data_IF_963795970793
#
_entry.id   IF_963795970793
#
_cell.length_a   1.000
_cell.length_b   1.000
_cell.length_c   1.000
_cell.angle_alpha   90.00
_cell.angle_beta   90.00
_cell.angle_gamma   90.00
#
_symmetry.space_group_name_H-M   'P 1'
#
loop_
_entity.id
_entity.type
_entity.pdbx_description
1 polymer ?
#
# COMPACT_ATOMS: atom_id res chain seq x y z
N UNK A 1 -66.34 13.94 -6.16
CA UNK A 1 -64.71 14.69 -6.14
C UNK A 1 -63.20 14.47 -5.46
N UNK A 2 -63.40 13.13 -4.91
CA UNK A 2 -62.29 12.58 -3.60
C UNK A 2 -61.20 12.38 -4.25
N UNK A 3 -61.36 12.17 -5.22
CA UNK A 3 -59.64 11.34 -5.74
C UNK A 3 -58.85 12.09 -6.50
N UNK A 4 -58.99 13.37 -6.79
CA UNK A 4 -58.11 14.44 -7.32
C UNK A 4 -56.43 14.94 -6.27
N UNK A 5 -57.17 14.80 -4.77
CA UNK A 5 -56.17 15.35 -3.75
C UNK A 5 -55.48 13.99 -3.36
N UNK A 6 -55.49 13.32 -3.56
CA UNK A 6 -54.48 11.88 -3.24
C UNK A 6 -53.39 11.76 -4.39
N UNK A 7 -53.92 11.68 -5.81
CA UNK A 7 -53.18 11.82 -6.77
C UNK A 7 -52.33 12.80 -7.04
N UNK A 8 -52.21 14.26 -6.35
CA UNK A 8 -51.44 15.27 -6.18
C UNK A 8 -51.05 14.85 -5.54
N UNK A 9 -50.68 14.38 -4.17
CA UNK A 9 -49.74 13.74 -3.00
C UNK A 9 -49.02 13.01 -3.43
N UNK A 10 -49.32 12.04 -4.20
CA UNK A 10 -48.21 10.88 -4.44
C UNK A 10 -47.44 11.35 -5.35
N UNK A 11 -48.13 12.24 -6.24
CA UNK A 11 -46.56 12.73 -7.27
C UNK A 11 -46.06 13.89 -6.65
N UNK A 12 -46.28 14.79 -6.18
CA UNK A 12 -45.40 15.58 -5.32
C UNK A 12 -44.03 14.75 -4.66
N UNK A 13 -44.92 13.43 -4.14
CA UNK A 13 -43.83 12.37 -3.64
C UNK A 13 -42.60 11.89 -4.49
N UNK A 14 -42.90 11.37 -5.56
CA UNK A 14 -42.55 11.00 -6.29
C UNK A 14 -41.54 11.99 -6.94
N UNK A 15 -42.00 13.22 -7.03
CA UNK A 15 -40.92 14.16 -7.45
C UNK A 15 -39.98 14.68 -6.67
N UNK A 16 -39.99 14.69 -5.21
CA UNK A 16 -39.06 14.66 -3.95
C UNK A 16 -38.36 13.88 -3.60
N UNK A 17 -38.63 12.34 -4.46
CA UNK A 17 -37.87 11.30 -4.23
C UNK A 17 -37.17 10.95 -5.51
N UNK A 18 -37.26 11.14 -6.63
CA UNK A 18 -36.92 11.60 -7.76
C UNK A 18 -35.58 12.05 -7.56
N UNK A 19 -35.51 13.12 -6.95
CA UNK A 19 -34.68 14.72 -7.08
C UNK A 19 -33.57 13.86 -5.86
N UNK A 20 -34.45 13.10 -4.53
CA UNK A 20 -33.35 12.33 -3.86
C UNK A 20 -32.27 11.47 -4.35
N UNK A 21 -32.70 10.97 -5.36
CA UNK A 21 -31.86 9.81 -6.18
C UNK A 21 -31.16 10.74 -7.28
N UNK A 22 -31.40 11.54 -7.66
CA UNK A 22 -30.15 12.24 -8.58
C UNK A 22 -29.47 12.97 -7.83
N UNK A 23 -30.03 13.60 -6.90
CA UNK A 23 -28.53 14.47 -5.81
C UNK A 23 -27.45 12.96 -5.58
N UNK A 24 -28.04 12.31 -4.99
CA UNK A 24 -27.26 10.93 -4.18
C UNK A 24 -26.60 9.97 -5.64
N UNK A 25 -26.97 10.37 -6.56
CA UNK A 25 -26.01 10.01 -8.08
C UNK A 25 -24.81 11.11 -8.37
N UNK A 26 -25.38 12.55 -7.97
CA UNK A 26 -24.36 13.38 -8.15
C UNK A 26 -23.28 12.90 -7.58
N UNK A 27 -23.73 13.03 -6.48
CA UNK A 27 -22.89 12.82 -5.18
C UNK A 27 -21.83 12.07 -5.42
N UNK A 28 -22.29 10.46 -5.46
CA UNK A 28 -21.69 8.96 -6.54
C UNK A 28 -20.55 9.56 -7.26
N UNK A 29 -20.62 10.20 -8.29
CA UNK A 29 -19.81 10.50 -8.96
C UNK A 29 -19.17 11.47 -8.73
N UNK A 30 -19.16 12.59 -7.75
CA UNK A 30 -18.19 13.11 -7.29
C UNK A 30 -17.19 12.07 -6.06
N UNK A 31 -17.88 11.51 -5.52
CA UNK A 31 -16.66 10.46 -4.83
C UNK A 31 -15.69 9.66 -5.45
N UNK A 32 -16.51 9.14 -6.51
CA UNK A 32 -15.99 8.09 -7.79
C UNK A 32 -14.38 8.86 -8.05
N UNK A 33 -14.74 10.18 -8.97
CA UNK A 33 -13.58 10.98 -9.52
C UNK A 33 -12.83 11.34 -8.02
N UNK A 34 -13.20 11.44 -7.11
CA UNK A 34 -12.33 11.84 -5.76
C UNK A 34 -11.29 10.78 -5.39
N UNK A 35 -11.84 8.83 -5.50
CA UNK A 35 -11.18 8.00 -5.27
C UNK A 35 -10.32 7.71 -6.83
N UNK A 36 -10.56 8.08 -7.69
CA UNK A 36 -9.82 7.60 -8.89
C UNK A 36 -8.52 8.33 -8.77
N UNK A 37 -8.52 9.85 -8.41
CA UNK A 37 -7.28 10.74 -8.15
C UNK A 37 -6.16 10.36 -7.09
N UNK A 38 -7.25 10.10 -6.16
CA UNK A 38 -6.57 9.90 -4.94
C UNK A 38 -6.08 8.33 -5.01
N UNK A 39 -6.27 7.22 -5.57
CA UNK A 39 -5.96 5.59 -5.70
C UNK A 39 -4.65 6.29 -6.85
N UNK A 40 -5.39 6.74 -7.80
CA UNK A 40 -3.74 7.09 -8.60
C UNK A 40 -2.63 7.23 -7.83
N UNK A 41 -2.95 8.17 -7.18
CA UNK A 41 -1.94 9.44 -6.25
C UNK A 41 -0.84 7.66 -5.10
N UNK A 42 -2.16 7.37 -4.64
CA UNK A 42 -1.66 6.38 -3.53
C UNK A 42 -0.44 4.89 -4.72
N UNK A 43 -0.98 4.91 -5.25
CA UNK A 43 -0.51 3.70 -6.75
C UNK A 43 0.89 4.01 -6.64
N UNK A 44 0.92 5.45 -7.33
CA UNK A 44 2.08 6.10 -7.35
C UNK A 44 3.32 5.77 -6.32
N UNK A 45 2.69 5.90 -5.58
CA UNK A 45 3.82 6.71 -4.14
C UNK A 45 3.97 4.84 -3.89
N UNK A 46 3.10 3.72 -4.06
CA UNK A 46 3.44 2.62 -3.62
C UNK A 46 4.48 1.66 -4.79
N UNK A 47 4.54 2.34 -6.50
CA UNK A 47 5.24 2.17 -7.23
C UNK A 47 6.56 2.62 -7.44
N UNK A 48 7.15 3.84 -6.73
CA UNK A 48 8.30 4.95 -6.23
C UNK A 48 9.25 3.81 -5.64
N UNK A 49 8.17 3.27 -4.63
CA UNK A 49 9.30 2.51 -3.58
C UNK A 49 9.52 1.36 -4.06
N UNK A 50 8.66 0.73 -5.20
CA UNK A 50 9.62 -0.35 -6.04
C UNK A 50 10.39 -0.65 -6.62
N UNK A 51 10.49 0.93 -7.12
CA UNK A 51 11.69 1.24 -8.52
C UNK A 51 12.89 1.40 -7.57
N UNK A 52 12.86 1.72 -6.41
CA UNK A 52 14.21 2.46 -5.85
C UNK A 52 15.05 1.02 -5.31
N UNK A 53 15.91 0.60 -5.64
CA UNK A 53 16.85 -0.83 -5.59
C UNK A 53 17.54 -0.50 -4.26
N UNK A 54 17.74 0.77 -3.33
CA UNK A 54 18.07 0.66 -2.16
C UNK A 54 16.29 1.01 -1.69
N UNK A 55 16.05 -0.05 -0.46
CA UNK A 55 15.16 0.03 -0.43
C UNK A 55 15.88 0.97 1.35
N UNK A 56 16.06 1.92 0.98
CA UNK A 56 16.38 2.87 2.37
C UNK A 56 14.80 3.26 2.60
N UNK A 57 14.67 2.83 4.02
CA UNK A 57 13.85 2.73 4.25
C UNK A 57 12.67 4.18 4.52
N UNK A 58 11.45 4.18 4.16
CA UNK A 58 10.88 5.41 4.05
C UNK A 58 10.31 5.92 5.00
N UNK A 59 10.87 7.39 5.20
CA UNK A 59 10.91 7.86 6.01
C UNK A 59 10.03 7.92 7.19
N UNK A 60 9.66 8.30 8.48
CA UNK A 60 9.01 8.22 9.43
C UNK A 60 7.71 9.16 8.71
N UNK A 61 8.18 10.39 8.45
CA UNK A 61 7.15 11.27 7.53
C UNK A 61 6.63 10.78 6.09
N UNK A 62 7.20 10.12 5.65
CA UNK A 62 6.60 9.49 4.29
C UNK A 62 5.55 8.12 4.55
N UNK A 63 6.09 7.31 5.65
CA UNK A 63 5.19 6.17 6.77
C UNK A 63 3.85 6.76 6.80
N UNK A 64 3.66 8.12 7.54
CA UNK A 64 2.95 9.04 8.38
C UNK A 64 1.79 9.29 7.10
N UNK A 65 2.23 9.99 5.90
CA UNK A 65 1.96 10.05 5.01
C UNK A 65 0.63 9.30 4.07
N UNK A 66 1.25 8.12 3.99
CA UNK A 66 0.60 6.83 3.26
C UNK A 66 -0.20 6.78 4.01
N UNK A 67 -0.20 6.44 6.15
CA UNK A 67 -1.54 6.36 6.61
C UNK A 67 -2.34 7.63 6.25
N UNK A 68 -2.44 8.73 6.30
CA UNK A 68 -3.18 9.80 6.05
C UNK A 68 -3.96 9.27 4.50
N UNK A 69 -3.31 8.85 3.48
CA UNK A 69 -3.93 8.89 2.32
C UNK A 69 -4.70 7.54 2.59
N UNK A 70 -4.20 6.40 3.10
CA UNK A 70 -5.23 5.29 3.58
C UNK A 70 -6.38 5.16 3.99
N UNK A 71 -6.24 6.26 5.29
CA UNK A 71 -7.56 6.81 5.85
C UNK A 71 -8.83 7.64 5.45
N UNK A 72 -7.81 8.34 4.19
CA UNK A 72 -9.01 9.52 3.44
C UNK A 72 -9.25 8.44 2.21
N UNK A 73 -8.84 7.26 2.03
CA UNK A 73 -9.71 6.67 0.29
C UNK A 73 -10.41 5.48 1.73
N UNK A 74 -9.94 5.20 2.60
CA UNK A 74 -10.95 4.68 3.26
C UNK A 74 -12.35 5.40 3.76
N UNK A 75 -12.75 6.84 4.14
CA UNK A 75 -13.84 7.39 4.29
C UNK A 75 -14.02 7.80 2.98
N UNK A 76 -13.62 7.71 2.02
CA UNK A 76 -13.88 8.00 0.65
C UNK A 76 -14.87 6.71 0.64
N UNK A 77 -14.37 5.39 0.21
CA UNK A 77 -15.14 4.52 0.13
C UNK A 77 -16.41 3.81 1.18
N UNK A 78 -16.49 4.36 2.24
CA UNK A 78 -17.35 4.74 3.35
C UNK A 78 -18.95 5.83 2.71
N UNK A 79 -17.99 6.86 2.47
CA UNK A 79 -19.07 7.84 1.94
C UNK A 79 -19.80 7.17 1.17
N UNK A 80 -18.89 6.60 -0.28
CA UNK A 80 -19.65 6.13 -1.32
C UNK A 80 -20.48 5.21 -1.23
N UNK A 81 -20.36 4.36 0.04
CA UNK A 81 -21.04 3.21 0.79
C UNK A 81 -22.27 3.24 1.21
N UNK A 82 -22.28 4.55 1.85
CA UNK A 82 -23.28 5.19 2.34
C UNK A 82 -24.27 5.70 1.15
N UNK A 83 -23.86 6.61 0.38
CA UNK A 83 -24.63 7.26 -1.24
C UNK A 83 -24.98 6.02 -1.66
N UNK A 84 -24.90 4.78 -1.56
CA UNK A 84 -25.06 3.71 -2.48
C UNK A 84 -26.16 3.02 -1.22
N UNK A 85 -26.21 2.79 -0.65
CA UNK A 85 -27.32 2.75 0.01
C UNK A 85 -28.66 3.42 0.51
N UNK A 86 -28.13 4.73 0.45
CA UNK A 86 -29.09 5.71 0.49
C UNK A 86 -29.92 5.46 -1.30
N UNK A 87 -28.84 5.50 -2.09
CA UNK A 87 -29.81 5.22 -3.69
C UNK A 87 -30.27 4.08 -3.57
N UNK A 88 -30.02 3.08 -2.98
CA UNK A 88 -31.00 1.49 -2.93
C UNK A 88 -32.38 1.87 -2.01
N UNK A 89 -32.01 2.42 -0.83
CA UNK A 89 -33.80 2.98 -0.10
C UNK A 89 -34.29 3.55 -1.25
N UNK A 90 -34.03 4.54 -1.70
CA UNK A 90 -34.94 5.34 -2.76
C UNK A 90 -35.20 4.60 -3.68
N UNK A 91 -34.57 3.75 -4.30
CA UNK A 91 -34.99 2.25 -5.56
C UNK A 91 -36.55 1.96 -5.08
N UNK A 92 -36.12 1.05 -3.71
CA UNK A 92 -36.97 0.40 -2.86
C UNK A 92 -38.14 1.19 -2.69
N UNK A 93 -38.15 2.33 -2.28
CA UNK A 93 -39.21 3.03 -1.90
C UNK A 93 -40.54 3.67 -3.05
N UNK A 94 -39.47 3.66 -4.41
CA UNK A 94 -40.49 4.10 -6.10
C UNK A 94 -41.01 2.60 -6.74
N UNK A 95 -41.58 2.76 -7.45
CA UNK A 95 -41.72 1.54 -8.52
C UNK A 95 -40.40 1.59 -9.04
N UNK A 96 -39.74 0.98 -8.73
CA UNK A 96 -38.16 0.71 -9.46
C UNK A 96 -38.18 0.23 -10.68
N UNK A 97 -37.54 1.75 -11.58
CA UNK A 97 -37.71 1.10 -12.73
C UNK A 97 -36.28 0.35 -12.99
N UNK A 98 -36.15 -0.50 -14.14
CA UNK A 98 -35.29 -1.29 -14.80
C UNK A 98 -33.79 -0.52 -14.97
N UNK A 99 -34.17 1.12 -15.31
CA UNK A 99 -33.10 1.47 -15.40
C UNK A 99 -32.43 2.26 -14.19
N UNK A 100 -33.12 2.43 -13.14
CA UNK A 100 -32.98 2.73 -11.98
C UNK A 100 -31.98 1.46 -11.27
N UNK A 101 -32.69 0.64 -11.55
CA UNK A 101 -32.05 -1.01 -11.04
C UNK A 101 -30.70 -1.27 -11.36
N UNK A 102 -30.43 -1.06 -13.09
CA UNK A 102 -28.99 -1.00 -13.45
C UNK A 102 -28.29 0.13 -13.41
N UNK A 103 -28.71 1.08 -13.29
CA UNK A 103 -27.65 1.97 -12.57
C UNK A 103 -26.97 2.17 -11.12
N UNK A 104 -28.08 1.45 -10.53
CA UNK A 104 -27.73 1.38 -8.92
C UNK A 104 -26.37 0.08 -9.12
N UNK A 105 -26.85 -0.74 -9.47
CA UNK A 105 -26.07 -2.12 -9.86
C UNK A 105 -24.10 -1.44 -10.24
N UNK A 106 -24.48 -0.95 -11.45
CA UNK A 106 -22.92 -0.22 -12.03
C UNK A 106 -22.38 0.65 -10.08
N UNK A 107 -23.17 1.39 -9.90
CA UNK A 107 -22.42 2.40 -9.06
C UNK A 107 -21.94 1.42 -7.69
N UNK A 108 -22.69 -0.07 -7.67
CA UNK A 108 -22.21 -1.30 -6.59
C UNK A 108 -20.59 -1.87 -7.23
N UNK A 109 -20.64 -1.98 -8.51
CA UNK A 109 -19.32 -2.53 -9.39
C UNK A 109 -18.42 -1.51 -9.13
N UNK A 110 -18.77 -0.28 -9.43
CA UNK A 110 -17.96 0.67 -9.60
C UNK A 110 -17.17 0.62 -7.83
N UNK A 111 -17.97 0.93 -6.85
CA UNK A 111 -17.71 0.88 -5.36
C UNK A 111 -16.62 -0.29 -5.11
N UNK A 112 -17.19 -1.30 -5.64
CA UNK A 112 -16.29 -3.03 -5.60
C UNK A 112 -14.73 -2.30 -6.61
N UNK A 113 -14.67 -2.26 -7.66
CA UNK A 113 -13.85 -2.49 -8.15
C UNK A 113 -12.43 -1.47 -7.27
N UNK A 114 -12.95 -0.38 -7.06
CA UNK A 114 -11.93 0.90 -5.81
C UNK A 114 -11.93 -0.02 -4.80
N UNK A 115 -12.51 -0.73 -3.78
CA UNK A 115 -12.19 -1.55 -2.62
C UNK A 115 -11.62 -2.29 -3.21
N UNK A 116 -11.50 -3.02 -4.53
CA UNK A 116 -10.52 -4.06 -4.24
C UNK A 116 -8.94 -3.66 -4.62
N UNK A 117 -9.04 -2.30 -5.46
CA UNK A 117 -7.98 -1.25 -6.22
C UNK A 117 -6.98 -1.31 -4.85
N UNK A 118 -7.87 -0.34 -4.12
CA UNK A 118 -7.19 0.01 -2.72
C UNK A 118 -6.85 -0.92 -1.69
N UNK A 119 -7.36 -2.56 -1.82
CA UNK A 119 -6.77 -3.41 -0.88
C UNK A 119 -5.29 -4.34 -1.66
N UNK A 120 -5.74 -3.98 -2.97
CA UNK A 120 -4.13 -4.93 -3.95
C UNK A 120 -2.81 -3.57 -3.82
N UNK A 121 -3.24 -2.50 -3.63
CA UNK A 121 -2.47 -1.65 -3.67
C UNK A 121 -1.71 -1.29 -1.94
N UNK A 122 -2.43 -1.13 -1.41
CA UNK A 122 -2.34 -1.57 0.18
C UNK A 122 -1.40 -2.81 0.62
N UNK A 123 -1.60 -4.09 0.12
CA UNK A 123 -1.00 -5.14 -0.26
C UNK A 123 -0.12 -5.30 -0.37
N UNK A 124 0.39 -5.13 -1.63
CA UNK A 124 1.59 -4.25 -2.40
C UNK A 124 2.57 -3.80 -1.81
N UNK A 125 2.34 -2.71 -0.97
CA UNK A 125 2.67 -1.92 -0.24
C UNK A 125 3.28 -2.17 0.68
N UNK A 126 2.53 -3.47 1.36
CA UNK A 126 3.18 -4.09 3.09
C UNK A 126 3.94 -5.13 2.71
N UNK A 127 3.89 -6.03 1.85
CA UNK A 127 4.51 -6.69 1.06
C UNK A 127 6.17 -6.52 0.80
N UNK A 128 6.11 -5.02 -0.08
CA UNK A 128 7.50 -4.65 0.31
C UNK A 128 7.95 -4.11 1.30
N UNK A 129 7.18 -3.18 2.11
CA UNK A 129 7.48 -2.83 3.18
C UNK A 129 8.30 -4.39 4.38
N UNK A 130 7.80 -5.22 4.37
CA UNK A 130 7.95 -6.40 4.55
C UNK A 130 9.48 -7.16 4.30
N UNK A 131 9.81 -7.03 3.21
CA UNK A 131 10.67 -7.34 2.76
C UNK A 131 12.30 -6.22 2.86
N UNK A 132 11.87 -4.96 2.63
CA UNK A 132 12.86 -4.18 3.36
C UNK A 132 13.11 -4.39 4.26
N UNK A 133 12.16 -4.04 5.44
CA UNK A 133 12.27 -4.05 6.93
C UNK A 133 13.46 -5.76 7.47
N UNK A 134 13.12 -6.89 6.48
CA UNK A 134 13.79 -8.37 6.61
C UNK A 134 15.73 -7.71 5.99
N UNK A 135 15.28 -7.31 4.14
CA UNK A 135 16.68 -6.69 4.39
C UNK A 135 17.59 -6.28 4.73
N UNK A 136 17.45 -4.95 6.17
CA UNK A 136 17.76 -3.68 6.82
C UNK A 136 18.36 -5.19 8.13
N UNK A 137 17.60 -5.25 8.99
CA UNK A 137 18.09 -6.72 10.15
C UNK A 137 18.67 -7.16 9.38
N UNK A 138 19.29 -8.07 8.25
CA UNK A 138 19.95 -9.04 7.12
C UNK A 138 21.38 -8.19 7.05
N UNK A 139 21.55 -6.90 6.78
CA UNK A 139 22.25 -6.01 6.60
C UNK A 139 22.99 -5.66 8.01
N UNK A 140 22.45 -5.37 9.09
CA UNK A 140 22.89 -4.83 10.43
C UNK A 140 23.47 -6.07 11.09
N UNK A 141 22.91 -7.47 11.32
CA UNK A 141 23.65 -8.56 11.56
C UNK A 141 24.99 -8.77 10.71
N UNK A 142 24.79 -8.49 9.70
CA UNK A 142 26.22 -8.92 8.71
C UNK A 142 27.34 -7.66 9.39
N UNK A 143 26.75 -6.61 9.29
CA UNK A 143 27.50 -5.07 9.98
C UNK A 143 28.46 -5.70 11.15
N UNK A 144 27.39 -6.32 11.70
CA UNK A 144 27.95 -6.49 13.14
C UNK A 144 28.56 -8.07 13.81
N UNK A 145 28.91 -9.01 12.29
CA UNK A 145 29.21 -9.93 12.38
C UNK A 145 30.88 -9.72 11.83
N UNK A 146 30.69 -8.71 10.97
CA UNK A 146 32.05 -8.26 10.74
C UNK A 146 32.48 -7.28 11.42
N UNK A 147 32.48 -6.18 12.48
CA UNK A 147 33.00 -5.71 13.42
C UNK A 147 33.31 -6.71 14.81
N UNK A 148 32.32 -8.12 15.13
CA UNK A 148 32.86 -9.01 15.70
C UNK A 148 33.88 -10.20 15.16
N UNK A 149 34.75 -9.77 14.13
CA UNK A 149 36.07 -10.56 13.85
C UNK A 149 36.97 -9.32 14.10
N UNK A 150 38.16 -9.24 15.13
CA UNK A 150 39.23 -8.49 15.05
C UNK A 150 40.26 -9.29 13.75
N UNK A 151 40.80 -8.69 13.41
CA UNK A 151 41.89 -8.24 12.74
C UNK A 151 43.09 -8.91 13.72
N UNK A 152 43.42 -10.72 13.37
CA UNK A 152 44.64 -11.00 14.32
C UNK A 152 45.39 -11.63 13.07
N UNK A 153 46.22 -11.09 12.18
CA UNK A 153 47.66 -11.85 11.95
C UNK A 153 48.58 -10.27 12.28
N UNK A 154 49.90 -10.95 13.54
CA UNK A 154 50.71 -11.02 13.40
C UNK A 154 51.54 -10.78 12.62
N UNK A 155 52.13 -10.21 11.69
CA UNK A 155 53.11 -9.96 10.75
C UNK A 155 54.63 -10.51 11.25
N UNK A 156 54.68 -11.95 11.77
CA UNK A 156 55.91 -12.53 12.00
C UNK A 156 56.99 -12.07 11.36
N UNK A 157 57.77 -10.71 11.48
CA UNK A 157 59.09 -10.68 11.32
C UNK A 157 59.09 -10.72 12.89
N UNK A 158 60.61 -11.79 13.19
CA UNK A 158 61.77 -12.77 13.83
C UNK A 158 61.97 -13.82 13.88
N UNK A 159 62.38 -14.97 13.09
CA UNK A 159 62.71 -15.86 13.51
C UNK A 159 64.78 -15.58 13.49
N UNK A 160 65.20 -14.72 14.72
CA UNK A 160 66.44 -14.50 15.24
C UNK A 160 66.86 -16.44 15.81
N UNK A 161 67.59 -17.10 15.50
CA UNK A 161 68.74 -17.70 16.26
C UNK A 161 68.97 -17.75 17.41
N UNK A 162 68.43 -19.22 17.87
CA UNK A 162 69.24 -19.69 18.74
C UNK A 162 68.93 -21.67 18.72
N UNK A 163 69.80 -22.45 18.84
CA UNK A 163 70.83 -22.62 19.56
C UNK A 163 72.22 -23.26 18.41
N UNK A 164 73.63 -22.32 18.56
CA UNK A 164 74.57 -22.56 18.16
C UNK A 164 75.24 -24.19 18.42
N UNK A 165 75.59 -25.15 17.59
CA UNK A 165 77.10 -25.94 18.04
C UNK A 165 78.46 -25.94 17.01
N UNK A 166 78.99 -25.06 17.51
CA UNK A 166 80.33 -24.33 16.65
C UNK A 166 81.01 -25.57 16.31
N UNK A 167 81.72 -26.27 15.27
CA UNK A 167 82.26 -26.39 14.41
C UNK A 167 83.89 -27.40 15.28
N UNK A 168 85.05 -27.67 14.34
CA UNK A 168 85.32 -28.31 12.74
C UNK A 168 85.87 -29.17 12.83
N UNK A 169 86.84 -29.49 11.97
CA UNK A 169 86.42 -30.12 10.06
C UNK A 169 87.41 -31.02 9.99
N UNK A 170 87.41 -31.65 8.60
CA UNK A 170 88.53 -32.17 8.15
C UNK A 170 88.07 -32.78 6.84
N UNK A 171 88.67 -32.61 5.75
CA UNK A 171 89.55 -33.53 4.66
C UNK A 171 88.47 -34.67 4.12
N UNK A 172 88.48 -34.95 2.35
CA UNK A 172 89.01 -34.54 1.77
C UNK A 172 88.34 -35.80 0.41
N UNK A 173 88.47 -35.13 -0.96
CA UNK A 173 88.78 -36.35 -2.02
C UNK A 173 87.39 -37.37 -2.33
N UNK A 174 86.50 -37.14 -3.91
CA UNK A 174 87.41 -37.06 -5.07
C UNK A 174 86.71 -38.80 -5.56
N UNK A 175 85.65 -39.40 -5.74
CA UNK A 175 85.58 -39.57 -7.56
C UNK A 175 84.27 -39.74 -8.05
#
# INVERSE_FOLDING_TARGET
MVSSSADAAVDAALELQESGWEELRREARKLEGDLDVKLSSYARLASRTSASSAPAAASPSERSSWKSMELEIQSLLDKLQDVNDGMSRCAASTASTTSVSQKLARHRDILHEFAQEFRRTRGNLSSMREHADLLSSVRDDITESKVLAPTNLPTSQNFVMCYGVVYPPDHYYSI
#
